data_IF_158700244417
#
_entry.id   IF_158700244417
#
_cell.length_a   1.000
_cell.length_b   1.000
_cell.length_c   1.000
_cell.angle_alpha   90.00
_cell.angle_beta   90.00
_cell.angle_gamma   90.00
#
_symmetry.space_group_name_H-M   'P 1'
#
loop_
_entity.id
_entity.type
_entity.pdbx_description
1 polymer ?
#
# COMPACT_ATOMS: atom_id res chain seq x y z
N UNK A 1 23.32 -18.60 9.63
CA UNK A 1 22.02 -18.16 8.86
C UNK A 1 20.93 -18.62 8.60
N UNK A 2 19.17 -17.74 8.74
CA UNK A 2 18.27 -18.20 8.64
C UNK A 2 17.63 -18.01 6.98
N UNK A 3 17.97 -18.32 6.14
CA UNK A 3 17.47 -17.92 5.24
C UNK A 3 16.27 -17.24 4.78
N UNK A 4 16.28 -15.78 4.85
CA UNK A 4 14.86 -15.04 4.59
C UNK A 4 13.96 -15.38 3.58
N UNK A 5 12.83 -15.96 3.73
CA UNK A 5 12.32 -16.00 1.92
C UNK A 5 11.93 -14.55 1.53
N UNK A 6 12.82 -14.42 0.19
CA UNK A 6 12.50 -13.08 -0.57
C UNK A 6 10.95 -12.97 -0.59
N UNK A 7 10.55 -11.88 -0.50
CA UNK A 7 8.72 -11.57 -0.52
C UNK A 7 8.80 -10.33 -1.66
N UNK A 8 7.84 -10.39 -2.49
CA UNK A 8 7.36 -9.37 -3.03
C UNK A 8 6.64 -8.03 -1.98
N UNK A 9 7.14 -7.09 -2.20
CA UNK A 9 6.29 -6.05 -1.55
C UNK A 9 5.98 -4.92 -2.00
N UNK A 10 4.77 -4.54 -2.30
CA UNK A 10 3.99 -3.22 -3.50
C UNK A 10 3.98 -2.08 -2.31
N UNK A 11 4.03 -1.55 -2.87
CA UNK A 11 3.70 0.33 -2.37
C UNK A 11 2.94 0.46 -2.83
N UNK A 12 2.00 1.70 -2.29
CA UNK A 12 0.80 2.61 -3.09
C UNK A 12 0.46 3.67 -2.28
N UNK A 13 0.30 4.85 -2.68
CA UNK A 13 -0.01 5.74 -1.79
C UNK A 13 0.08 6.92 -2.80
N UNK A 14 -0.14 8.27 -2.35
CA UNK A 14 -0.77 9.42 -2.70
C UNK A 14 -0.01 9.85 -3.90
N UNK A 15 -0.25 10.89 -4.59
CA UNK A 15 0.19 11.76 -5.71
C UNK A 15 0.37 13.16 -5.43
N UNK A 16 -0.35 13.19 -4.60
CA UNK A 16 -0.37 15.01 -3.57
C UNK A 16 -0.36 14.62 -2.42
N UNK A 17 0.22 15.54 -1.58
CA UNK A 17 0.06 15.62 -0.02
C UNK A 17 0.16 14.92 0.88
N UNK A 18 1.16 13.76 0.49
CA UNK A 18 2.13 13.02 1.42
C UNK A 18 3.89 13.52 1.17
N UNK A 19 3.13 14.63 2.24
CA UNK A 19 4.68 15.51 2.40
C UNK A 19 5.88 14.78 3.11
N UNK A 20 5.94 13.63 3.48
CA UNK A 20 7.16 13.28 4.10
C UNK A 20 8.32 11.97 3.02
N UNK A 21 8.59 13.08 2.37
CA UNK A 21 9.34 12.01 1.43
C UNK A 21 10.51 10.97 1.78
N UNK A 22 11.32 11.58 2.75
CA UNK A 22 12.20 11.10 3.13
C UNK A 22 11.76 9.72 4.16
N UNK A 23 10.61 9.73 4.68
CA UNK A 23 10.35 8.57 5.58
C UNK A 23 9.60 7.62 4.04
N UNK A 24 8.73 7.87 3.35
CA UNK A 24 8.77 6.87 2.03
C UNK A 24 9.87 6.58 1.15
N UNK A 25 11.33 6.91 1.04
CA UNK A 25 12.38 6.79 0.76
C UNK A 25 13.08 5.32 1.56
N UNK A 26 13.09 6.25 2.75
CA UNK A 26 13.47 5.13 3.86
C UNK A 26 12.81 4.15 4.05
N UNK A 27 11.78 4.01 4.43
CA UNK A 27 10.79 2.48 4.46
C UNK A 27 11.25 1.84 2.87
N UNK A 28 11.30 2.48 1.98
CA UNK A 28 11.53 1.86 0.34
C UNK A 28 13.36 1.33 0.39
N UNK A 29 14.25 2.29 0.82
CA UNK A 29 15.58 1.34 0.81
C UNK A 29 15.53 0.30 2.42
N UNK A 30 14.81 0.28 3.14
CA UNK A 30 14.64 -0.87 4.04
C UNK A 30 14.49 -2.13 3.89
N UNK A 31 13.73 -1.90 2.86
CA UNK A 31 12.45 -3.35 2.33
C UNK A 31 13.73 -3.88 1.20
N UNK A 32 14.07 -3.15 0.33
CA UNK A 32 15.09 -3.81 -1.17
C UNK A 32 16.60 -3.85 0.26
N UNK A 33 17.09 -3.37 1.03
CA UNK A 33 18.02 -3.56 1.72
C UNK A 33 17.88 -5.13 2.73
N UNK A 34 16.98 -5.07 2.59
CA UNK A 34 16.42 -7.09 3.40
C UNK A 34 15.93 -7.79 1.95
N UNK A 35 16.51 -7.51 0.98
CA UNK A 35 16.68 -8.50 -0.04
C UNK A 35 15.10 -8.74 -0.51
N UNK A 36 14.21 -7.55 0.01
CA UNK A 36 12.75 -8.11 -0.48
C UNK A 36 12.84 -7.84 -2.28
N UNK A 37 11.52 -8.12 -2.86
CA UNK A 37 11.29 -7.09 -4.27
C UNK A 37 10.53 -5.96 -4.27
N UNK A 38 10.81 -5.26 -4.37
CA UNK A 38 9.84 -3.76 -4.22
C UNK A 38 9.12 -3.71 -5.69
N UNK A 39 7.91 -3.76 -5.54
CA UNK A 39 6.80 -3.73 -6.70
C UNK A 39 6.13 -1.65 -6.29
N UNK A 40 6.02 -1.40 -7.49
CA UNK A 40 5.82 -0.08 -7.37
C UNK A 40 4.84 0.38 -8.62
N UNK A 41 4.07 1.63 -8.82
CA UNK A 41 3.49 1.95 -10.13
C UNK A 41 4.26 3.13 -10.36
N UNK A 42 3.66 3.66 -11.57
CA UNK A 42 4.25 4.54 -12.70
C UNK A 42 3.85 6.08 -11.98
N UNK A 43 3.15 6.11 -11.13
CA UNK A 43 2.16 7.49 -10.51
C UNK A 43 3.58 8.00 -10.15
N UNK A 44 3.13 9.73 -10.05
CA UNK A 44 4.00 10.90 -9.61
C UNK A 44 3.25 10.22 -7.54
N UNK A 45 4.29 11.52 -7.07
CA UNK A 45 4.13 11.46 -5.60
C UNK A 45 5.02 10.24 -4.98
N UNK A 46 4.13 9.68 -3.94
CA UNK A 46 5.04 8.34 -3.76
C UNK A 46 5.63 7.09 -4.23
N UNK A 47 5.10 6.77 -5.38
CA UNK A 47 5.18 5.99 -6.38
C UNK A 47 6.73 6.60 -7.11
N UNK A 48 6.98 7.57 -7.37
CA UNK A 48 8.28 8.51 -7.94
C UNK A 48 9.15 8.62 -6.75
N UNK A 49 8.79 8.85 -5.46
CA UNK A 49 9.76 9.00 -4.64
C UNK A 49 10.72 7.47 -4.55
N UNK A 50 9.94 6.49 -4.27
CA UNK A 50 10.34 5.05 -4.11
C UNK A 50 11.03 4.93 -5.26
N UNK A 51 10.60 5.01 -6.39
CA UNK A 51 11.84 4.66 -7.87
C UNK A 51 12.91 5.42 -7.75
N UNK A 52 13.04 6.31 -6.78
CA UNK A 52 13.70 7.56 -6.95
C UNK A 52 15.10 6.62 -6.03
N UNK A 53 15.11 6.19 -5.50
CA UNK A 53 15.94 5.13 -4.35
C UNK A 53 16.14 3.60 -4.42
N UNK A 54 14.75 3.32 -5.33
CA UNK A 54 15.08 1.93 -5.63
C UNK A 54 14.84 1.70 -6.72
N UNK A 55 15.77 1.36 -7.81
CA UNK A 55 16.25 1.96 -9.10
C UNK A 55 15.52 0.29 -9.85
N UNK A 56 16.06 -0.59 -8.92
CA UNK A 56 15.24 -1.82 -9.45
C UNK A 56 14.17 -2.32 -9.10
N UNK A 57 13.12 -1.75 -8.45
CA UNK A 57 11.85 -1.71 -8.40
C UNK A 57 11.20 -1.92 -9.99
N UNK A 58 10.16 -2.98 -9.75
CA UNK A 58 9.45 -3.49 -10.69
C UNK A 58 7.95 -2.41 -10.38
N UNK A 59 8.59 -1.74 -11.74
CA UNK A 59 7.00 -0.75 -12.05
C UNK A 59 5.61 -1.49 -12.94
N UNK A 60 4.28 -1.03 -12.27
CA UNK A 60 3.48 -1.38 -12.61
C UNK A 60 2.76 0.07 -13.62
N UNK A 61 3.01 -0.31 -14.81
CA UNK A 61 2.44 1.12 -15.48
C UNK A 61 0.93 0.94 -16.14
N UNK A 62 0.47 2.33 -16.52
CA UNK A 62 -1.12 1.95 -17.30
C UNK A 62 0.08 2.70 -18.65
N UNK A 63 -0.55 2.25 -19.76
CA UNK A 63 -0.05 3.13 -20.78
C UNK A 63 -1.35 3.81 -21.28
N UNK A 64 -0.39 4.82 -22.03
CA UNK A 64 -1.22 6.63 -22.17
C UNK A 64 -2.63 5.95 -22.62
N UNK A 65 -3.58 6.39 -22.21
CA UNK A 65 -4.90 6.33 -23.56
C UNK A 65 -4.55 6.87 -24.35
N UNK A 66 -5.00 6.12 -25.32
CA UNK A 66 -5.02 6.36 -27.20
C UNK A 66 -6.52 6.55 -27.35
N UNK A 67 -6.63 7.41 -28.48
CA UNK A 67 -8.05 7.40 -28.93
C UNK A 67 -8.90 6.28 -29.12
N UNK A 68 -10.09 6.39 -28.39
CA UNK A 68 -10.81 4.81 -28.81
C UNK A 68 -10.38 4.05 -27.04
N UNK A 69 -10.05 4.59 -26.45
CA UNK A 69 -9.44 3.59 -24.80
C UNK A 69 -11.24 3.74 -24.40
N UNK A 70 -11.24 2.30 -24.43
CA UNK A 70 -12.48 1.95 -23.59
C UNK A 70 -12.73 2.30 -22.30
N UNK A 71 -11.62 2.07 -21.62
CA UNK A 71 -11.41 2.12 -20.07
C UNK A 71 -10.96 3.91 -19.72
N UNK A 72 -11.69 4.38 -18.40
CA UNK A 72 -11.64 5.54 -18.22
C UNK A 72 -10.28 5.75 -17.45
N UNK A 73 -9.48 6.77 -17.10
CA UNK A 73 -8.01 6.80 -16.84
C UNK A 73 -8.39 6.03 -15.48
N UNK A 74 -9.02 6.83 -14.40
CA UNK A 74 -9.73 5.71 -13.09
C UNK A 74 -9.30 4.39 -13.10
N UNK A 75 -10.37 3.90 -13.76
CA UNK A 75 -10.72 2.42 -14.39
C UNK A 75 -9.12 1.54 -14.29
N UNK A 76 -8.53 2.23 -15.21
CA UNK A 76 -6.74 1.86 -15.98
C UNK A 76 -5.68 1.84 -14.48
N UNK A 77 -5.92 3.34 -13.55
CA UNK A 77 -5.28 2.85 -12.47
C UNK A 77 -5.37 1.57 -11.65
N UNK A 78 -6.89 2.00 -11.38
CA UNK A 78 -7.56 0.51 -10.27
C UNK A 78 -7.23 -0.67 -11.05
N UNK A 79 -6.98 -1.16 -12.37
CA UNK A 79 -6.71 -2.26 -12.99
C UNK A 79 -4.90 -2.69 -12.00
N UNK A 80 -4.35 -1.11 -12.97
CA UNK A 80 -2.62 -1.26 -12.72
C UNK A 80 -2.39 -1.69 -11.21
N UNK A 81 -3.48 -0.91 -9.74
CA UNK A 81 -3.50 -1.20 -8.32
C UNK A 81 -3.27 -2.57 -8.43
N UNK A 82 -4.89 -3.16 -8.56
CA UNK A 82 -5.03 -4.53 -8.36
C UNK A 82 -4.12 -5.27 -9.04
N UNK A 83 -3.35 -5.73 -10.24
CA UNK A 83 -2.27 -6.11 -10.61
C UNK A 83 -0.96 -6.48 -9.90
N UNK A 84 -1.05 -5.62 -9.35
CA UNK A 84 0.40 -4.63 -8.09
C UNK A 84 0.06 -5.71 -7.14
N UNK A 85 -1.15 -5.18 -6.77
CA UNK A 85 -1.29 -5.95 -5.16
C UNK A 85 -1.38 -7.39 -5.44
N UNK A 86 -2.12 -8.02 -6.35
CA UNK A 86 -2.25 -9.78 -6.92
C UNK A 86 -0.80 -10.30 -7.01
N UNK A 87 0.07 -9.32 -6.98
CA UNK A 87 1.65 -9.80 -7.40
C UNK A 87 2.68 -9.72 -6.24
N UNK A 88 1.77 -9.43 -5.30
CA UNK A 88 2.90 -8.95 -3.69
C UNK A 88 1.77 -9.87 -2.53
N UNK A 89 2.82 -9.91 -1.83
CA UNK A 89 2.61 -10.87 -0.36
C UNK A 89 2.21 -10.09 0.68
N UNK A 90 2.42 -8.27 0.49
CA UNK A 90 2.55 -7.77 1.94
C UNK A 90 2.65 -6.10 1.06
N UNK A 91 1.76 -5.67 1.40
CA UNK A 91 1.22 -4.03 1.09
C UNK A 91 1.66 -3.14 1.91
N UNK A 92 2.77 -2.04 1.29
CA UNK A 92 2.75 -0.57 2.44
C UNK A 92 1.87 0.35 1.57
N UNK A 93 1.30 1.04 2.57
CA UNK A 93 0.14 2.31 2.00
C UNK A 93 0.92 3.29 2.76
N UNK A 94 0.74 4.37 1.81
CA UNK A 94 1.24 6.03 2.46
C UNK A 94 -0.22 6.77 2.07
N UNK A 95 -1.30 7.05 3.23
CA UNK A 95 -2.30 7.40 2.84
C UNK A 95 -1.91 9.33 3.68
N UNK A 96 -2.71 10.20 2.52
CA UNK A 96 -2.47 11.66 2.56
C UNK A 96 -4.07 12.35 3.07
N UNK A 97 -4.80 11.50 3.73
CA UNK A 97 -5.85 11.87 3.69
C UNK A 97 -6.98 11.14 4.48
N UNK A 98 -8.52 11.04 4.96
CA UNK A 98 -8.63 10.25 5.71
C UNK A 98 -9.50 9.22 5.33
N UNK A 99 -9.60 7.80 5.38
CA UNK A 99 -9.96 6.99 4.62
C UNK A 99 -11.80 7.51 4.22
N UNK A 100 -12.31 7.28 2.91
CA UNK A 100 -13.40 7.92 2.12
C UNK A 100 -14.70 6.94 3.06
N UNK A 101 -15.46 7.65 3.31
CA UNK A 101 -17.31 6.42 4.33
C UNK A 101 -17.20 5.51 3.16
N UNK A 102 -17.94 4.24 3.92
CA UNK A 102 -18.32 3.10 2.83
C UNK A 102 -16.77 2.44 2.05
N UNK A 103 -15.43 2.42 2.37
CA UNK A 103 -14.43 1.88 1.80
C UNK A 103 -14.35 1.33 2.83
N UNK A 104 -14.34 0.04 2.66
CA UNK A 104 -13.64 -1.07 3.49
C UNK A 104 -13.31 -2.61 2.81
N UNK A 105 -12.95 -3.74 3.38
CA UNK A 105 -12.38 -4.57 2.68
C UNK A 105 -12.80 -5.27 1.79
N UNK A 106 -12.78 -5.57 0.65
CA UNK A 106 -13.78 -6.21 -0.67
C UNK A 106 -13.07 -6.80 -1.18
N UNK A 107 -13.33 -8.24 -2.36
CA UNK A 107 -12.94 -7.98 -3.76
C UNK A 107 -13.20 -7.15 -4.91
N UNK A 108 -14.21 -6.58 -4.76
CA UNK A 108 -14.31 -5.16 -5.69
C UNK A 108 -13.15 -4.23 -5.16
N UNK A 109 -12.60 -3.90 -6.20
CA UNK A 109 -11.91 -2.35 -5.81
C UNK A 109 -12.62 -1.38 -5.95
N UNK A 110 -12.91 -0.67 -4.74
CA UNK A 110 -13.64 0.38 -4.33
C UNK A 110 -12.70 1.22 -3.55
N UNK A 111 -12.95 2.95 -3.87
CA UNK A 111 -11.80 3.69 -2.84
C UNK A 111 -12.49 5.03 -3.26
N UNK A 112 -14.07 5.21 -2.74
CA UNK A 112 -14.61 6.21 -2.98
C UNK A 112 -13.42 7.62 -2.91
N UNK A 113 -12.45 7.64 -4.01
CA UNK A 113 -11.87 8.44 -4.79
C UNK A 113 -10.60 8.78 -4.16
N UNK A 114 -10.11 8.27 -3.37
CA UNK A 114 -8.83 7.45 -2.72
C UNK A 114 -8.38 5.81 -3.64
N UNK A 115 -7.01 6.38 -4.44
CA UNK A 115 -6.59 5.68 -4.83
C UNK A 115 -5.91 3.96 -3.99
N UNK A 116 -5.26 5.00 -3.07
CA UNK A 116 -4.38 3.90 -1.34
C UNK A 116 -5.54 3.50 -0.71
N UNK A 117 -6.43 3.91 -0.45
CA UNK A 117 -7.53 3.36 0.39
C UNK A 117 -8.24 1.90 -0.53
N UNK A 118 -8.48 2.26 -1.13
CA UNK A 118 -8.95 1.41 -2.34
C UNK A 118 -7.97 0.09 -2.31
N UNK A 119 -6.52 0.12 -2.59
CA UNK A 119 -5.39 -0.73 -2.74
C UNK A 119 -5.50 -1.44 -1.28
N UNK A 120 -5.88 -1.00 -0.14
CA UNK A 120 -5.22 -1.40 1.11
C UNK A 120 -6.60 -2.31 1.72
N UNK A 121 -7.90 -1.49 1.38
CA UNK A 121 -8.87 -2.37 1.25
C UNK A 121 -8.76 -3.73 0.20
N UNK A 122 -8.45 -3.86 -0.73
CA UNK A 122 -8.51 -4.72 -1.51
C UNK A 122 -7.46 -5.57 -1.32
N UNK A 123 -5.87 -5.33 -0.41
CA UNK A 123 -5.33 -6.42 -0.33
C UNK A 123 -5.62 -6.95 0.95
N UNK A 124 -6.57 -6.44 2.16
CA UNK A 124 -6.81 -6.87 3.24
C UNK A 124 -7.58 -8.18 3.03
N UNK A 125 -8.51 -7.70 1.56
CA UNK A 125 -9.60 -9.14 1.45
C UNK A 125 -9.14 -9.86 0.66
N UNK A 126 -7.76 -9.44 0.04
CA UNK A 126 -7.10 -10.64 -0.37
C UNK A 126 -5.96 -11.75 1.02
N UNK A 127 -6.10 -11.13 2.24
CA UNK A 127 -5.31 -11.63 2.69
C UNK A 127 -3.61 -11.33 3.47
N UNK A 128 -3.56 -10.56 2.59
CA UNK A 128 -2.36 -10.04 2.41
C UNK A 128 -1.85 -9.27 3.77
N UNK A 129 -0.43 -9.39 4.14
CA UNK A 129 -0.17 -8.32 4.99
C UNK A 129 -0.13 -6.80 4.29
N UNK A 130 -0.54 -5.88 5.48
CA UNK A 130 -0.92 -4.86 4.92
C UNK A 130 -0.39 -3.65 6.06
N UNK A 131 0.34 -2.53 5.77
CA UNK A 131 0.99 -1.88 6.89
C UNK A 131 0.63 -0.34 6.09
N UNK A 132 0.01 1.14 6.82
CA UNK A 132 0.17 2.07 6.66
C UNK A 132 0.51 3.16 7.33
N UNK A 133 1.28 4.06 6.50
CA UNK A 133 1.38 5.60 7.36
C UNK A 133 0.89 6.69 6.49
N UNK A 134 0.18 6.97 7.75
CA UNK A 134 -1.32 8.22 7.86
C UNK A 134 -0.13 9.40 7.56
N UNK A 135 -0.79 10.56 7.09
CA UNK A 135 0.05 11.68 7.18
C UNK A 135 -0.47 12.18 8.97
N UNK A 136 0.25 13.09 8.91
CA UNK A 136 -0.59 13.97 10.63
C UNK A 136 -1.88 14.16 10.42
N UNK A 137 -2.69 14.05 11.44
CA UNK A 137 -4.39 14.54 11.21
C UNK A 137 -5.11 13.36 10.74
N UNK A 138 -4.48 12.64 9.77
CA UNK A 138 -5.29 11.40 9.05
C UNK A 138 -5.38 10.04 10.00
N UNK A 139 -6.71 10.18 10.09
CA UNK A 139 -7.49 8.54 11.10
C UNK A 139 -7.67 7.37 10.38
N UNK A 140 -7.49 6.68 11.08
CA UNK A 140 -7.35 5.13 10.23
C UNK A 140 -8.83 4.81 10.50
N UNK A 141 -9.71 3.63 8.90
CA UNK A 141 -10.72 3.04 9.09
C UNK A 141 -10.89 2.34 10.53
N UNK A 142 -12.05 2.48 10.65
CA UNK A 142 -12.81 1.04 11.54
C UNK A 142 -13.48 0.56 10.70
N UNK A 143 -12.35 -0.97 9.92
CA UNK A 143 -13.01 -1.72 9.33
C UNK A 143 -13.59 -2.83 10.14
N UNK A 144 -14.65 -3.65 9.54
CA UNK A 144 -14.65 -4.39 10.00
C UNK A 144 -13.87 -5.95 10.01
N UNK A 145 -14.16 -6.76 10.88
CA UNK A 145 -12.93 -8.21 10.69
C UNK A 145 -11.36 -8.12 10.85
N UNK A 146 -11.57 -6.89 11.51
CA UNK A 146 -10.14 -6.89 12.49
C UNK A 146 -9.70 -5.18 12.83
N UNK A 147 -8.40 -5.22 13.18
CA UNK A 147 -7.94 -3.37 14.16
C UNK A 147 -6.92 -3.38 13.67
N UNK A 148 -6.65 -2.15 13.69
CA UNK A 148 -5.05 -1.53 13.77
C UNK A 148 -3.92 -1.65 14.41
N UNK A 149 -3.46 -1.98 14.82
CA UNK A 149 -2.43 -1.80 15.37
C UNK A 149 -1.02 -1.20 15.37
N UNK A 150 0.35 -0.68 16.39
CA UNK A 150 1.29 -0.40 15.63
C UNK A 150 2.18 -1.81 15.15
N UNK A 151 2.94 -1.38 14.26
CA UNK A 151 3.38 -2.20 13.24
C UNK A 151 4.76 -2.66 14.07
N UNK A 152 5.25 -1.47 14.92
CA UNK A 152 6.37 -2.25 15.97
C UNK A 152 6.62 -1.01 16.96
N UNK A 153 7.44 -1.58 18.05
CA UNK A 153 7.46 -0.15 19.17
C UNK A 153 8.53 0.93 18.69
N UNK A 154 9.38 0.94 18.28
CA UNK A 154 10.54 1.54 17.90
C UNK A 154 10.92 1.52 16.25
N UNK A 155 11.82 2.72 15.83
CA UNK A 155 12.65 2.91 14.78
C UNK A 155 10.97 3.33 14.00
N UNK A 156 11.86 3.65 12.27
CA UNK A 156 11.18 4.07 11.38
C UNK A 156 9.85 3.52 11.17
N UNK A 157 9.74 2.11 11.07
CA UNK A 157 8.23 1.60 11.30
C UNK A 157 7.36 1.91 12.34
N UNK A 158 7.44 2.46 13.49
CA UNK A 158 6.66 2.85 14.05
C UNK A 158 5.97 3.79 13.97
N UNK A 159 6.10 4.10 13.29
CA UNK A 159 5.23 5.28 12.84
C UNK A 159 4.05 4.64 11.86
N UNK A 160 4.29 3.64 11.28
CA UNK A 160 3.89 2.77 10.42
C UNK A 160 1.87 1.89 11.34
N UNK A 161 1.17 1.69 10.92
CA UNK A 161 0.14 0.68 11.21
C UNK A 161 -0.26 -0.68 10.71
N UNK A 162 -0.30 -1.69 11.11
CA UNK A 162 -0.69 -3.00 10.60
C UNK A 162 -1.92 -3.51 10.76
N UNK A 163 -2.90 -3.02 9.55
CA UNK A 163 -4.20 -4.41 10.12
C UNK A 163 -4.03 -6.10 10.51
N UNK A 164 -4.89 -6.23 11.59
CA UNK A 164 -4.60 -7.48 12.08
C UNK A 164 -6.36 -7.80 11.97
N UNK A 165 -6.92 -9.29 11.07
CA UNK A 165 -7.78 -9.40 10.99
C UNK A 165 -8.53 -10.58 11.94
N UNK A 166 -9.59 -10.14 12.81
CA UNK A 166 -10.11 -10.88 13.73
C UNK A 166 -9.91 -12.11 13.96
N UNK A 167 -9.98 -12.93 12.46
CA UNK A 167 -9.60 -14.60 12.55
C UNK A 167 -8.12 -14.98 13.26
N UNK A 168 -7.83 -14.05 13.21
CA UNK A 168 -5.70 -14.11 13.72
C UNK A 168 -5.49 -13.60 14.98
N UNK A 169 -6.97 -12.98 16.09
CA UNK A 169 -6.88 -12.95 17.34
C UNK A 169 -6.91 -14.06 18.50
N UNK A 170 -7.01 -15.66 17.35
CA UNK A 170 -6.78 -16.52 18.61
C UNK A 170 -6.06 -16.68 20.01
N UNK A 171 -6.02 -16.35 21.27
CA UNK A 171 -5.61 -16.60 22.87
C UNK A 171 -4.06 -16.57 22.80
N UNK A 172 -4.44 -15.37 23.70
CA UNK A 172 -3.76 -15.46 24.88
C UNK A 172 -4.70 -15.31 25.96
N UNK A 173 -5.05 -16.79 26.60
CA UNK A 173 -5.92 -16.75 27.88
C UNK A 173 -4.63 -18.44 28.39
#
# INVERSE_FOLDING_TARGET
MQNQIKKNIAFTGSRKGFNNKTLVQTIARSVAQAGHCVLVGCASGVDAAIRSVVPNAKVFSVASPSAGSVCSPAQALARRSMSMVSASSVLIGFASVACPAGVCPSAHFSGGGSGTWASLAYAVSKGLQVFVFCADGVALPSWSGGQWVRAVPSGVWSRAWSFVPSACQLSLI
#
